data_IF_425729847208
#
_entry.id   IF_425729847208
#
_cell.length_a   1.000
_cell.length_b   1.000
_cell.length_c   1.000
_cell.angle_alpha   90.00
_cell.angle_beta   90.00
_cell.angle_gamma   90.00
#
_symmetry.space_group_name_H-M   'P 1'
#
loop_
_entity.id
_entity.type
_entity.pdbx_description
1 polymer ?
#
# COMPACT_ATOMS: atom_id res chain seq x y z
N UNK A 1 -11.58 -13.57 5.76
CA UNK A 1 -11.77 -12.32 6.81
C UNK A 1 -12.81 -11.68 7.02
N UNK A 2 -13.31 -11.62 8.19
CA UNK A 2 -14.44 -10.80 8.55
C UNK A 2 -13.71 -9.41 8.60
N UNK A 3 -14.03 -8.65 7.71
CA UNK A 3 -14.33 -6.63 7.65
C UNK A 3 -14.96 -5.86 8.82
N UNK A 4 -14.46 -5.62 9.76
CA UNK A 4 -15.29 -4.78 10.60
C UNK A 4 -16.43 -4.22 10.12
N UNK A 5 -17.39 -4.18 11.11
CA UNK A 5 -18.66 -3.15 10.53
C UNK A 5 -18.04 -1.46 10.14
N UNK A 6 -17.33 -1.14 11.59
CA UNK A 6 -16.93 0.21 11.41
C UNK A 6 -16.58 0.59 9.91
N UNK A 7 -15.61 0.10 9.62
CA UNK A 7 -14.65 -0.08 8.34
C UNK A 7 -16.24 0.35 6.78
N UNK A 8 -16.74 -0.63 7.06
CA UNK A 8 -18.01 -0.57 6.04
C UNK A 8 -19.00 0.17 6.31
N UNK A 9 -19.21 1.47 7.63
CA UNK A 9 -20.06 2.18 7.89
C UNK A 9 -19.53 3.06 7.61
N UNK A 10 -18.33 3.50 7.48
CA UNK A 10 -17.32 4.81 7.39
C UNK A 10 -17.39 4.79 5.44
N UNK A 11 -17.42 3.91 4.64
CA UNK A 11 -17.63 3.65 3.17
C UNK A 11 -18.95 4.05 2.66
N UNK A 12 -19.98 3.47 3.33
CA UNK A 12 -20.67 3.66 3.22
C UNK A 12 -21.17 5.09 3.58
N UNK A 13 -21.14 5.90 4.40
CA UNK A 13 -21.51 7.27 5.08
C UNK A 13 -20.95 8.12 3.43
N UNK A 14 -19.64 7.96 2.97
CA UNK A 14 -18.95 8.53 2.33
C UNK A 14 -19.88 8.12 0.92
N UNK A 15 -21.11 7.63 0.77
CA UNK A 15 -21.49 7.29 -0.48
C UNK A 15 -20.85 5.89 -1.10
N UNK A 16 -20.29 5.35 -0.33
CA UNK A 16 -19.60 4.21 -1.64
C UNK A 16 -20.26 2.57 -1.47
N UNK A 17 -20.42 2.26 -2.26
CA UNK A 17 -21.48 0.98 -2.47
C UNK A 17 -20.73 -0.06 -1.97
N UNK A 18 -20.76 -1.01 -0.77
CA UNK A 18 -19.83 -1.72 -0.76
C UNK A 18 -20.35 -3.62 -0.22
N UNK A 19 -19.23 -3.67 -1.41
CA UNK A 19 -19.63 -5.13 -1.82
C UNK A 19 -19.11 -6.06 -1.08
N UNK A 20 -19.43 -7.74 -0.20
CA UNK A 20 -18.79 -8.10 0.99
C UNK A 20 -18.58 -9.57 0.16
N UNK A 21 -17.30 -10.35 -0.48
CA UNK A 21 -16.95 -11.56 -0.79
C UNK A 21 -17.08 -12.55 0.49
N UNK A 22 -16.96 -13.99 -0.17
CA UNK A 22 -16.81 -14.89 0.41
C UNK A 22 -15.28 -15.06 1.48
N UNK A 23 -15.05 -14.93 2.67
CA UNK A 23 -14.61 -14.71 3.61
C UNK A 23 -13.30 -15.82 3.22
N UNK A 24 -13.53 -16.73 2.89
CA UNK A 24 -12.51 -18.03 2.74
C UNK A 24 -11.69 -17.17 1.32
N UNK A 25 -11.98 -16.65 0.59
CA UNK A 25 -11.50 -16.34 -0.71
C UNK A 25 -10.18 -15.27 -0.18
N UNK A 26 -10.25 -14.75 0.72
CA UNK A 26 -9.46 -13.61 1.11
C UNK A 26 -9.06 -12.01 0.57
N UNK A 27 -7.87 -11.98 0.01
CA UNK A 27 -6.84 -10.84 -0.92
C UNK A 27 -7.43 -11.05 -2.21
N UNK A 28 -7.13 -12.27 -2.83
CA UNK A 28 -7.72 -12.64 -4.26
C UNK A 28 -9.20 -12.68 -4.15
N UNK A 29 -9.80 -12.62 -3.67
CA UNK A 29 -10.99 -13.00 -3.91
C UNK A 29 -11.93 -11.72 -4.45
N UNK A 30 -11.30 -10.46 -3.56
CA UNK A 30 -11.78 -9.28 -3.69
C UNK A 30 -11.36 -8.57 -4.72
N UNK A 31 -9.73 -9.32 -4.78
CA UNK A 31 -9.52 -8.39 -6.66
C UNK A 31 -10.05 -8.94 -7.57
N UNK A 32 -10.30 -10.03 -7.62
CA UNK A 32 -10.94 -11.38 -8.67
C UNK A 32 -12.59 -10.61 -9.05
N UNK A 33 -13.13 -10.09 -8.13
CA UNK A 33 -14.36 -9.60 -7.85
C UNK A 33 -14.42 -8.05 -8.43
N UNK A 34 -13.50 -7.17 -8.25
CA UNK A 34 -13.40 -6.23 -8.43
C UNK A 34 -13.16 -5.76 -10.02
N UNK A 35 -12.18 -7.30 -10.18
CA UNK A 35 -11.84 -7.20 -12.08
C UNK A 35 -12.94 -7.56 -12.63
N UNK A 36 -13.63 -8.77 -12.22
CA UNK A 36 -15.16 -9.00 -12.84
C UNK A 36 -16.22 -7.70 -12.84
N UNK A 37 -16.36 -6.89 -12.14
CA UNK A 37 -17.12 -6.06 -12.18
C UNK A 37 -16.67 -4.69 -13.12
N UNK A 38 -15.22 -4.30 -13.26
CA UNK A 38 -14.58 -3.62 -14.06
C UNK A 38 -14.92 -3.70 -14.99
N UNK A 39 -14.79 -5.54 -15.55
CA UNK A 39 -15.03 -5.82 -17.13
C UNK A 39 -16.64 -5.39 -17.11
N UNK A 40 -17.09 -6.67 -16.29
CA UNK A 40 -19.40 -5.98 -16.99
C UNK A 40 -19.32 -5.05 -17.21
N UNK A 41 -18.79 -3.76 -16.61
CA UNK A 41 -19.66 -2.62 -16.49
C UNK A 41 -18.62 -1.61 -17.12
N UNK A 42 -17.88 -1.59 -17.79
CA UNK A 42 -16.48 -0.87 -17.84
C UNK A 42 -16.07 0.16 -16.97
N UNK A 43 -16.05 -0.11 -15.69
CA UNK A 43 -15.64 0.79 -14.78
C UNK A 43 -14.27 0.70 -14.61
N UNK A 44 -13.42 2.00 -13.99
CA UNK A 44 -11.82 2.12 -13.57
C UNK A 44 -12.10 1.22 -12.72
N UNK A 45 -10.41 0.39 -12.84
CA UNK A 45 -10.32 -0.45 -11.75
C UNK A 45 -8.50 0.17 -11.64
N UNK A 46 -8.53 0.96 -9.91
CA UNK A 46 -7.81 1.73 -9.69
C UNK A 46 -5.99 0.91 -9.66
N UNK A 47 -6.15 -0.46 -9.50
CA UNK A 47 -4.55 -1.28 -9.56
C UNK A 47 -3.77 -0.94 -8.65
N UNK A 48 -4.20 -0.62 -7.24
CA UNK A 48 -3.58 -0.15 -6.31
C UNK A 48 -2.21 -0.91 -6.47
N UNK A 49 -1.55 -2.01 -6.53
CA UNK A 49 -0.72 -2.50 -6.10
C UNK A 49 0.63 -2.86 -7.54
N UNK A 50 0.03 -2.68 -8.82
CA UNK A 50 0.32 -2.04 -10.31
C UNK A 50 0.64 -0.56 -10.57
N UNK A 51 0.02 0.57 -10.26
CA UNK A 51 0.20 1.96 -11.08
C UNK A 51 1.41 2.56 -10.14
N UNK A 52 2.13 3.31 -11.10
CA UNK A 52 3.30 3.91 -10.78
C UNK A 52 2.53 5.02 -10.00
N UNK A 53 1.13 5.49 -9.63
CA UNK A 53 0.75 6.92 -9.11
C UNK A 53 1.13 6.63 -7.51
N UNK A 54 0.66 5.06 -7.40
CA UNK A 54 0.89 4.96 -5.90
C UNK A 54 2.41 5.38 -5.06
N UNK A 55 3.57 4.94 -5.67
CA UNK A 55 4.78 5.35 -5.04
C UNK A 55 5.29 6.58 -5.86
N UNK A 56 4.84 6.98 -7.16
CA UNK A 56 5.26 8.34 -7.17
C UNK A 56 4.46 9.50 -6.05
N UNK A 57 3.57 9.39 -6.17
CA UNK A 57 2.76 10.13 -4.80
C UNK A 57 3.79 10.26 -3.83
N UNK A 58 3.98 9.37 -2.92
CA UNK A 58 4.83 9.29 -1.57
C UNK A 58 6.39 9.79 -2.07
N UNK A 59 7.06 9.53 -3.24
CA UNK A 59 8.20 10.25 -3.64
C UNK A 59 8.30 11.68 -3.47
N UNK A 60 6.91 12.40 -3.87
CA UNK A 60 6.55 13.62 -3.86
C UNK A 60 6.08 14.13 -2.68
N UNK A 61 5.56 13.64 -1.92
CA UNK A 61 4.75 13.90 -1.20
C UNK A 61 5.76 13.55 0.72
N UNK A 62 5.12 12.02 0.62
CA UNK A 62 5.81 11.78 1.95
C UNK A 62 7.15 11.66 2.41
N UNK A 63 8.16 11.28 1.32
CA UNK A 63 9.49 11.28 1.46
C UNK A 63 10.15 12.71 2.06
N UNK A 64 9.65 13.71 1.35
CA UNK A 64 9.94 15.15 1.53
C UNK A 64 9.66 15.85 2.49
N UNK A 65 8.35 15.08 3.04
CA UNK A 65 7.67 15.43 4.53
C UNK A 65 8.25 14.90 5.92
N UNK A 66 9.12 13.88 5.19
CA UNK A 66 9.80 13.26 6.50
C UNK A 66 11.47 13.59 6.34
N UNK A 67 11.76 14.17 4.97
CA UNK A 67 12.68 14.89 4.87
C UNK A 67 13.10 16.83 5.98
N UNK A 68 12.00 17.15 5.61
CA UNK A 68 12.37 18.48 6.22
C UNK A 68 11.46 18.15 7.90
N UNK A 69 10.54 17.41 8.20
CA UNK A 69 10.83 17.37 9.80
C UNK A 69 11.95 16.96 10.26
N UNK A 70 13.14 16.16 9.52
CA UNK A 70 14.50 15.86 9.84
C UNK A 70 15.55 17.03 9.86
N UNK A 71 14.58 17.87 9.10
CA UNK A 71 16.27 19.25 9.10
C UNK A 71 16.64 19.71 10.04
N UNK A 72 17.85 19.51 9.50
CA UNK A 72 19.20 19.68 10.88
C UNK A 72 19.69 18.56 11.69
N UNK A 73 18.61 17.85 11.20
CA UNK A 73 18.62 16.60 12.42
C UNK A 73 19.62 15.56 11.47
N UNK A 74 19.81 14.08 12.09
CA UNK A 74 20.09 13.10 11.31
C UNK A 74 19.18 12.32 11.60
N UNK A 75 18.77 11.24 10.79
CA UNK A 75 18.26 10.23 9.96
C UNK A 75 19.05 9.24 9.84
N UNK A 76 19.16 8.09 10.46
CA UNK A 76 19.97 6.92 10.40
C UNK A 76 19.04 5.23 9.85
N UNK A 77 17.77 5.71 10.37
CA UNK A 77 17.07 4.44 10.07
C UNK A 77 15.51 4.93 9.39
N UNK A 78 14.75 4.81 8.39
CA UNK A 78 13.61 4.70 8.19
C UNK A 78 13.09 3.54 8.11
N UNK A 79 11.89 3.40 9.02
CA UNK A 79 11.26 1.79 9.01
C UNK A 79 9.83 1.94 8.33
N UNK A 80 9.46 1.07 7.47
CA UNK A 80 7.74 1.29 7.20
C UNK A 80 7.19 -0.37 7.01
N UNK A 81 6.35 -0.54 7.06
CA UNK A 81 5.23 -1.57 6.90
C UNK A 81 5.05 -1.98 5.10
N UNK A 82 5.20 -2.98 4.84
CA UNK A 82 4.83 -3.40 3.75
C UNK A 82 3.15 -3.44 3.72
N UNK A 83 2.47 -3.63 2.44
CA UNK A 83 1.68 -3.49 1.98
C UNK A 83 1.07 -3.34 0.52
N UNK A 84 0.89 -2.30 -0.52
CA UNK A 84 1.01 -2.24 -1.98
C UNK A 84 2.94 -1.90 -1.86
N UNK A 85 3.66 -1.03 -1.09
CA UNK A 85 4.70 -1.22 -1.30
C UNK A 85 5.14 -0.14 -1.96
N UNK A 86 4.02 0.49 -2.45
CA UNK A 86 4.32 2.13 -2.33
C UNK A 86 4.95 3.36 -1.56
N UNK A 87 4.40 3.46 -0.42
CA UNK A 87 5.37 3.87 0.80
C UNK A 87 6.53 3.80 1.32
N UNK A 88 7.05 2.19 0.97
CA UNK A 88 8.44 2.01 0.92
C UNK A 88 9.52 2.28 -0.51
N UNK A 89 8.62 1.74 -1.58
CA UNK A 89 9.45 2.40 -2.95
C UNK A 89 9.64 3.93 -2.57
N UNK A 90 8.62 4.72 -2.74
CA UNK A 90 8.23 6.14 -3.29
C UNK A 90 9.13 6.85 -2.01
N UNK A 91 8.83 6.78 -0.42
CA UNK A 91 9.46 8.05 0.26
C UNK A 91 10.90 7.40 0.55
N UNK A 92 10.86 6.44 0.05
CA UNK A 92 12.55 5.06 0.15
C UNK A 92 13.38 6.45 -0.67
N UNK A 93 12.71 5.91 -1.78
CA UNK A 93 13.34 6.34 -3.07
C UNK A 93 13.88 8.11 -2.68
N UNK A 94 12.83 8.88 -2.75
CA UNK A 94 13.45 10.46 -1.92
C UNK A 94 14.04 10.85 -0.93
N UNK A 95 13.75 9.58 0.15
CA UNK A 95 14.93 9.75 1.27
C UNK A 95 16.24 9.54 0.68
N UNK A 96 16.40 8.36 0.09
CA UNK A 96 17.92 7.79 -0.44
C UNK A 96 18.95 8.93 -1.21
N UNK A 97 17.84 9.56 -2.68
CA UNK A 97 18.34 10.45 -3.25
C UNK A 97 18.89 11.37 -2.38
N UNK A 98 17.94 12.25 -1.29
CA UNK A 98 18.71 13.35 -0.42
C UNK A 98 20.18 12.99 0.28
N UNK A 99 19.83 11.46 1.54
CA UNK A 99 20.50 10.88 2.41
C UNK A 99 20.60 9.49 2.08
N UNK A 100 21.41 9.52 0.89
CA UNK A 100 22.19 8.36 0.48
C UNK A 100 22.39 7.05 1.91
N UNK A 101 23.06 7.35 3.01
CA UNK A 101 23.58 6.87 3.97
C UNK A 101 22.08 6.22 4.80
N UNK A 102 21.34 6.69 4.82
CA UNK A 102 20.25 6.45 5.62
C UNK A 102 19.53 4.69 5.43
N UNK A 103 19.47 4.17 6.32
CA UNK A 103 19.09 2.58 6.19
C UNK A 103 17.46 2.76 6.12
N UNK A 104 16.83 2.21 4.68
CA UNK A 104 15.50 2.28 4.70
C UNK A 104 15.09 0.79 4.53
N UNK A 105 14.06 0.41 5.48
CA UNK A 105 14.20 -0.60 6.43
C UNK A 105 12.54 -1.24 5.86
N UNK A 106 12.10 -2.47 5.19
CA UNK A 106 10.43 -2.55 5.40
C UNK A 106 10.22 -3.39 6.49
N UNK A 107 9.18 -3.91 7.06
CA UNK A 107 8.86 -4.89 8.28
C UNK A 107 7.75 -5.87 7.71
N UNK A 108 7.56 -6.76 7.49
CA UNK A 108 6.31 -7.55 7.50
C UNK A 108 6.09 -8.89 8.87
N UNK A 109 4.72 -9.01 8.78
CA UNK A 109 4.12 -9.87 9.75
C UNK A 109 4.42 -11.46 9.41
N UNK A 110 5.25 -11.89 10.36
CA UNK A 110 5.69 -13.43 10.32
C UNK A 110 4.77 -13.81 10.33
N UNK A 111 3.18 -14.00 10.18
CA UNK A 111 2.23 -15.11 10.07
C UNK A 111 1.55 -14.62 8.42
N UNK A 112 2.09 -14.05 7.40
CA UNK A 112 1.43 -13.26 6.61
C UNK A 112 2.63 -12.88 5.55
N UNK A 113 4.10 -13.55 5.41
CA UNK A 113 5.43 -13.01 4.56
C UNK A 113 5.03 -12.97 3.73
N UNK A 114 5.49 -11.60 2.46
CA UNK A 114 5.15 -11.66 1.39
C UNK A 114 7.03 -11.79 1.07
N UNK A 115 7.74 -11.17 1.34
CA UNK A 115 9.33 -10.99 0.82
C UNK A 115 10.09 -11.66 1.36
N UNK A 116 10.03 -12.12 2.53
CA UNK A 116 10.37 -13.39 3.07
C UNK A 116 9.73 -14.80 2.69
N UNK A 117 9.39 -14.53 2.19
CA UNK A 117 8.25 -16.30 2.06
C UNK A 117 8.92 -16.80 0.98
N UNK A 118 9.46 -16.27 0.25
CA UNK A 118 9.90 -16.71 -1.19
C UNK A 118 8.97 -17.15 -2.40
N UNK A 119 8.18 -16.41 -2.55
CA UNK A 119 7.09 -17.24 -2.96
C UNK A 119 6.71 -16.11 -4.29
N UNK A 120 7.06 -16.71 -5.20
CA UNK A 120 6.73 -15.28 -6.52
C UNK A 120 5.58 -14.86 -6.23
N UNK A 121 5.30 -13.78 -6.28
CA UNK A 121 3.90 -13.05 -6.81
C UNK A 121 3.42 -12.74 -8.04
N UNK A 122 2.32 -13.10 -8.81
CA UNK A 122 2.03 -12.82 -10.27
C UNK A 122 1.24 -11.77 -10.33
#
# INVERSE_FOLDING_TARGET
ASFSVERRKVMRALGAQVIVTPAPLGGTGMVKKAEELAEKHGWYLARQFETEANAAFHEKTTGPEILEAFEGKKLDYWVTGYGTGGTFAGAGRAIKKARPDVKVVLSEPTGAPLITSGVPQE
#
